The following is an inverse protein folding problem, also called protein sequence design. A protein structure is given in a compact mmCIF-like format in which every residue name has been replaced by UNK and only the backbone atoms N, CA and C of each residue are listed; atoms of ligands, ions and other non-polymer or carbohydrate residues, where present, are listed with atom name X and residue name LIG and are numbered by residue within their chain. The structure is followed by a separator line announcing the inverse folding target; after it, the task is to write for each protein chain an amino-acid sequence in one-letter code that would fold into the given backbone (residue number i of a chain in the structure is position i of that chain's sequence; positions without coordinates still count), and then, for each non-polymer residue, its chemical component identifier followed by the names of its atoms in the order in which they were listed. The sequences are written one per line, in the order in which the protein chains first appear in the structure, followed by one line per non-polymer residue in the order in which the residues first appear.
data_IF_917361602876
#
_entry.id   IF_917361602876
#
_cell.length_a   1.000
_cell.length_b   1.000
_cell.length_c   1.000
_cell.angle_alpha   90.00
_cell.angle_beta   90.00
_cell.angle_gamma   90.00
#
_symmetry.space_group_name_H-M   'P 1'
#
loop_
_entity.id
_entity.type
_entity.pdbx_description
1 polymer ?
#
# COMPACT_ATOMS: atom_id res chain seq x y z
N UNK A 1 -4.21 7.85 2.19
CA UNK A 1 -3.41 6.79 1.91
C UNK A 1 -2.41 7.47 2.84
N UNK A 2 -2.23 6.04 4.32
CA UNK A 2 -1.24 5.75 5.30
C UNK A 2 -0.42 5.00 5.46
N UNK A 3 0.61 4.97 5.64
CA UNK A 3 1.23 3.58 5.99
C UNK A 3 2.51 3.97 7.03
N UNK A 4 3.16 2.85 7.59
CA UNK A 4 4.21 2.62 8.61
C UNK A 4 5.11 2.24 7.92
N UNK A 5 6.13 2.38 8.06
CA UNK A 5 7.79 2.58 7.79
C UNK A 5 8.64 1.30 7.59
N UNK A 6 8.37 0.35 8.04
CA UNK A 6 9.05 -1.24 9.10
C UNK A 6 9.32 -1.52 7.22
N UNK A 7 10.33 -2.07 7.44
CA UNK A 7 11.19 -3.10 6.40
C UNK A 7 12.35 -4.36 7.06
N UNK A 8 11.49 -5.65 6.93
CA UNK A 8 12.06 -6.65 7.94
C UNK A 8 12.53 -7.65 6.87
N UNK A 9 13.56 -8.53 7.44
CA UNK A 9 14.45 -9.64 6.96
C UNK A 9 13.97 -11.02 8.18
N UNK A 10 13.04 -11.85 7.82
CA UNK A 10 12.78 -12.56 8.30
C UNK A 10 11.82 -12.03 9.30
N UNK A 11 11.90 -12.39 10.80
CA UNK A 11 11.38 -11.54 11.60
C UNK A 11 12.04 -10.46 12.46
N UNK A 12 12.93 -10.54 11.73
CA UNK A 12 14.01 -8.74 12.20
C UNK A 12 13.53 -7.82 11.13
N UNK A 13 13.36 -6.83 12.10
CA UNK A 13 13.02 -5.09 11.67
C UNK A 13 14.47 -4.72 11.34
N UNK A 14 14.84 -4.46 10.47
CA UNK A 14 16.21 -3.86 9.44
C UNK A 14 16.25 -2.75 9.18
N UNK A 15 15.27 -1.67 8.62
CA UNK A 15 15.40 -0.39 8.52
C UNK A 15 13.92 0.19 8.20
N UNK A 16 14.02 1.62 8.06
CA UNK A 16 12.73 1.96 7.82
C UNK A 16 12.89 2.42 6.01
N UNK A 17 11.37 2.22 5.58
CA UNK A 17 11.35 1.91 4.24
C UNK A 17 9.69 3.35 3.77
N UNK A 18 10.10 3.92 2.82
CA UNK A 18 8.59 4.47 1.90
C UNK A 18 8.03 3.14 1.61
N UNK A 19 6.60 3.49 1.88
CA UNK A 19 5.78 2.81 1.33
C UNK A 19 4.50 2.82 0.13
N UNK A 20 4.83 4.10 0.17
CA UNK A 20 3.70 4.91 -1.22
C UNK A 20 4.38 5.40 -1.39
N UNK A 21 4.08 5.74 -3.43
CA UNK A 21 4.71 6.33 -4.16
C UNK A 21 3.43 7.44 -4.68
N UNK A 22 4.04 8.46 -5.60
CA UNK A 22 3.29 8.86 -6.27
C UNK A 22 3.70 8.68 -8.38
N UNK A 23 2.65 8.37 -8.78
CA UNK A 23 2.70 7.75 -9.75
C UNK A 23 1.69 8.31 -10.81
N UNK A 24 2.13 8.81 -11.79
CA UNK A 24 1.22 9.46 -12.65
C UNK A 24 0.14 10.77 -12.40
N UNK A 25 0.29 11.19 -11.12
CA UNK A 25 -0.71 12.45 -10.42
C UNK A 25 -1.84 10.99 -9.30
N UNK A 26 -1.74 9.88 -9.08
CA UNK A 26 -2.02 8.77 -8.13
C UNK A 26 -0.95 8.61 -6.89
N UNK A 27 -1.38 7.65 -6.31
CA UNK A 27 -0.67 7.12 -4.94
C UNK A 27 -1.09 5.70 -4.89
N UNK A 28 0.49 5.19 -4.48
CA UNK A 28 0.54 3.96 -4.93
C UNK A 28 0.77 3.58 -3.43
N UNK A 29 0.44 2.27 -2.89
CA UNK A 29 0.99 1.94 -1.38
C UNK A 29 1.05 0.32 -1.43
N UNK A 30 2.20 -0.26 -1.04
CA UNK A 30 2.40 -1.88 -1.67
C UNK A 30 3.13 -2.26 0.07
N UNK A 31 2.68 -3.62 0.11
CA UNK A 31 3.57 -4.38 1.12
C UNK A 31 3.74 -6.08 0.79
N UNK A 32 4.70 -6.44 1.38
CA UNK A 32 5.40 -7.57 0.74
C UNK A 32 6.64 -7.62 0.44
N UNK A 33 7.25 -8.80 -0.23
CA UNK A 33 8.36 -8.52 -0.66
C UNK A 33 9.18 -7.07 -1.39
N UNK A 34 10.09 -6.35 -0.66
CA UNK A 34 10.71 -5.17 -1.10
C UNK A 34 11.37 -5.20 -2.96
N UNK A 35 11.92 -6.39 -3.32
CA UNK A 35 12.34 -6.42 -4.35
C UNK A 35 11.20 -6.65 -5.50
N UNK A 36 10.10 -7.21 -5.24
CA UNK A 36 8.61 -6.98 -5.74
C UNK A 36 7.74 -5.90 -5.43
N UNK A 37 8.07 -5.13 -5.01
CA UNK A 37 7.42 -3.60 -4.77
C UNK A 37 8.37 -3.11 -5.95
N UNK A 38 9.41 -2.93 -5.48
CA UNK A 38 10.36 -1.93 -6.83
C UNK A 38 10.37 -2.14 -8.20
N UNK A 39 9.93 -3.61 -8.21
CA UNK A 39 9.46 -3.91 -9.71
C UNK A 39 8.22 -3.43 -9.82
N UNK A 40 7.02 -3.71 -8.98
CA UNK A 40 5.78 -3.62 -9.13
C UNK A 40 5.65 -1.81 -9.33
N UNK A 41 6.03 -1.14 -8.58
CA UNK A 41 6.22 0.49 -9.01
C UNK A 41 6.83 1.06 -10.44
N UNK A 42 7.92 0.01 -10.49
CA UNK A 42 8.42 0.79 -11.71
C UNK A 42 7.60 0.29 -13.13
N UNK A 43 7.50 -1.11 -13.20
CA UNK A 43 6.22 -1.23 -14.02
C UNK A 43 4.82 -0.34 -14.44
N UNK A 44 4.24 0.28 -13.41
CA UNK A 44 3.30 1.13 -13.16
C UNK A 44 3.86 2.68 -13.61
N UNK A 45 5.25 3.23 -13.23
CA UNK A 45 5.75 4.28 -14.11
C UNK A 45 5.54 4.07 -15.70
N UNK A 46 5.98 2.95 -15.94
CA UNK A 46 6.59 2.55 -17.32
C UNK A 46 5.11 2.30 -18.36
N UNK A 47 4.48 2.78 -17.75
CA UNK A 47 2.77 2.36 -18.34
C UNK A 47 2.12 1.61 -18.11
N UNK A 48 2.61 0.42 -17.27
CA UNK A 48 1.54 -0.64 -16.90
C UNK A 48 1.00 -1.65 -18.10
N UNK A 49 1.60 -1.79 -18.51
CA UNK A 49 1.50 -2.79 -19.95
C UNK A 49 1.47 -4.36 -19.61
N UNK A 50 0.09 -4.57 -19.71
CA UNK A 50 -0.22 -6.08 -19.20
C UNK A 50 0.84 -7.09 -19.93
N UNK A 51 1.56 -7.17 -21.21
CA UNK A 51 2.60 -7.72 -21.62
C UNK A 51 4.52 -7.68 -20.66
N UNK A 52 4.39 -6.97 -19.83
CA UNK A 52 5.80 -6.71 -18.96
C UNK A 52 5.48 -6.59 -17.53
N UNK A 53 3.98 -6.82 -16.98
CA UNK A 53 4.16 -7.59 -15.82
C UNK A 53 5.43 -8.28 -15.25
N UNK A 54 5.71 -7.74 -14.37
CA UNK A 54 6.79 -8.44 -13.45
C UNK A 54 6.66 -9.95 -13.03
N UNK A 55 7.29 -11.13 -12.86
CA UNK A 55 7.16 -12.33 -12.22
C UNK A 55 6.71 -11.63 -10.84
N UNK A 56 5.77 -11.91 -10.05
CA UNK A 56 5.53 -11.87 -8.96
C UNK A 56 4.72 -12.62 -7.87
N UNK A 57 4.92 -12.95 -6.73
CA UNK A 57 4.55 -13.87 -5.26
C UNK A 57 3.93 -13.13 -4.30
N UNK A 58 4.78 -12.30 -3.97
CA UNK A 58 4.32 -11.55 -2.62
C UNK A 58 4.22 -10.36 -2.38
N UNK A 59 2.90 -9.80 -3.08
CA UNK A 59 3.02 -8.31 -3.32
C UNK A 59 1.30 -8.20 -2.57
N UNK A 60 0.73 -7.16 -2.42
CA UNK A 60 -0.05 -6.74 -2.40
C UNK A 60 -0.12 -5.23 -2.46
N UNK A 61 -0.83 -5.01 -3.25
CA UNK A 61 -0.89 -2.96 -3.50
C UNK A 61 -2.34 -2.57 -3.78
N UNK A 62 -2.22 -1.19 -3.17
CA UNK A 62 -3.25 -0.19 -3.82
C UNK A 62 -2.75 0.63 -4.53
N UNK A 63 -3.35 1.11 -5.45
CA UNK A 63 -3.36 2.22 -6.36
C UNK A 63 -4.43 2.62 -6.23
N UNK A 64 -4.23 4.18 -6.52
CA UNK A 64 -5.18 5.11 -6.45
C UNK A 64 -4.71 5.85 -7.52
N UNK A 65 -5.88 5.84 -8.31
CA UNK A 65 -5.58 7.11 -9.74
C UNK A 65 -6.01 8.26 -9.09
N UNK A 66 -5.48 9.63 -10.59
CA UNK A 66 -6.01 11.12 -10.03
C UNK A 66 -7.32 11.28 -9.34
N UNK A 67 -8.55 10.33 -10.14
CA UNK A 67 -9.47 10.76 -10.04
C UNK A 67 -10.21 10.46 -9.25
N UNK A 68 -9.24 9.50 -7.83
CA UNK A 68 -9.75 8.85 -6.42
C UNK A 68 -10.16 7.24 -7.01
N UNK A 69 -10.32 6.64 -8.35
CA UNK A 69 -10.60 4.90 -7.72
C UNK A 69 -9.42 4.02 -7.52
N UNK A 70 -9.67 3.69 -6.51
CA UNK A 70 -9.11 2.70 -6.07
C UNK A 70 -8.95 1.37 -6.42
N UNK A 71 -7.54 0.36 -6.84
CA UNK A 71 -7.83 -0.59 -7.16
C UNK A 71 -6.29 -1.65 -6.44
N UNK A 72 -6.74 -2.73 -5.74
CA UNK A 72 -5.94 -3.72 -6.14
C UNK A 72 -5.57 -4.37 -6.65
N UNK A 73 -4.41 -4.65 -6.62
CA UNK A 73 -3.21 -6.19 -6.81
C UNK A 73 -3.05 -6.62 -6.05
N UNK A 74 -2.81 -8.55 -6.25
CA UNK A 74 -2.95 -9.29 -5.60
C UNK A 74 -1.60 -10.23 -6.59
N UNK A 75 -0.58 -10.62 -5.68
CA UNK A 75 0.15 -11.62 -6.58
C UNK A 75 0.82 -11.54 -7.92
N UNK A 76 0.34 -12.50 -8.64
CA UNK A 76 0.92 -13.01 -10.22
C UNK A 76 0.02 -12.59 -10.98
N UNK A 77 -1.14 -12.05 -10.83
CA UNK A 77 -1.86 -10.89 -11.60
C UNK A 77 -1.69 -9.68 -12.16
N UNK A 78 -1.77 -8.88 -13.48
CA UNK A 78 -2.26 -8.14 -13.59
C UNK A 78 -2.87 -6.81 -13.59
N UNK A 79 -4.04 -8.36 -13.47
CA UNK A 79 -5.77 -7.67 -13.31
C UNK A 79 -6.08 -7.29 -12.08
N UNK A 80 -6.28 -6.43 -11.71
CA UNK A 80 -6.75 -5.55 -10.64
C UNK A 80 -8.24 -5.54 -10.10
N UNK A 81 -8.49 -5.57 -8.88
CA UNK A 81 -10.08 -5.08 -8.66
C UNK A 81 -10.18 -3.84 -8.22
N UNK A 82 -11.59 -3.43 -8.48
CA UNK A 82 -11.95 -1.96 -7.64
C UNK A 82 -12.43 -2.44 -6.96
N UNK A 83 -11.84 -1.34 -6.18
CA UNK A 83 -12.12 -1.34 -4.66
C UNK A 83 -13.52 -0.39 -4.16
N UNK A 84 -14.50 -0.61 -4.34
CA UNK A 84 -15.61 -0.02 -3.86
C UNK A 84 -16.01 0.25 -2.60
N UNK A 85 -15.22 -0.33 -1.60
CA UNK A 85 -15.65 0.08 0.23
C UNK A 85 -15.22 1.36 0.33
N UNK A 86 -15.80 1.91 1.36
CA UNK A 86 -15.28 3.17 1.47
C UNK A 86 -13.62 3.34 1.97
N UNK A 87 -13.06 2.58 2.48
CA UNK A 87 -11.98 2.14 2.92
C UNK A 87 -11.17 0.89 2.75
N UNK A 88 -9.71 0.57 2.49
CA UNK A 88 -9.28 -0.74 2.14
C UNK A 88 -7.78 -0.78 3.15
N UNK A 89 -7.37 -1.66 3.76
CA UNK A 89 -6.38 -2.09 3.82
C UNK A 89 -5.42 -3.39 3.46
N UNK A 90 -3.81 -3.59 3.10
CA UNK A 90 -3.16 -3.94 3.06
C UNK A 90 -1.85 -4.48 4.24
N UNK A 91 -1.42 -6.08 3.89
CA UNK A 91 -0.07 -6.05 4.76
C UNK A 91 -0.46 -6.53 6.20
N UNK A 92 0.93 -6.71 6.74
CA UNK A 92 0.62 -7.14 7.95
C UNK A 92 -0.65 -6.64 9.17
N UNK A 93 -0.95 -5.22 9.34
CA UNK A 93 -1.03 -4.69 10.09
C UNK A 93 -2.66 -4.03 9.54
N UNK A 94 -3.05 -5.44 8.98
CA UNK A 94 -4.52 -4.84 7.65
C UNK A 94 -5.95 -5.04 8.64
N UNK A 95 -5.78 -6.22 9.66
CA UNK A 95 -7.19 -6.44 10.51
C UNK A 95 -7.18 -5.60 11.43
N UNK A 96 -5.89 -5.02 12.16
CA UNK A 96 -6.27 -4.22 13.32
C UNK A 96 -6.32 -2.83 12.28
N UNK A 97 -6.07 -2.75 10.97
CA UNK A 97 -6.22 -1.16 10.73
C UNK A 97 -7.65 -0.91 9.93
N UNK A 98 -8.32 -1.86 9.44
CA UNK A 98 -10.08 -2.17 9.30
C UNK A 98 -10.55 -2.48 10.53
N UNK A 99 -10.26 -2.57 11.04
CA UNK A 99 -11.16 -2.67 12.62
C UNK A 99 -11.23 -1.19 12.70
N UNK A 100 -10.20 -0.39 12.96
CA UNK A 100 -10.00 1.04 13.47
C UNK A 100 -10.63 1.86 12.51
N UNK A 101 -10.83 1.75 11.06
CA UNK A 101 -11.45 2.53 10.25
C UNK A 101 -13.31 2.01 10.12
N UNK A 102 -13.35 0.86 10.70
CA UNK A 102 -14.87 0.26 10.88
C UNK A 102 -15.46 1.17 12.26
N UNK A 103 -14.39 1.54 12.88
CA UNK A 103 -15.09 2.16 14.38
C UNK A 103 -14.76 3.28 14.16
N UNK A 104 -14.69 4.37 12.95
CA UNK A 104 -14.51 6.04 12.84
C UNK A 104 -13.54 6.21 12.22
N UNK A 105 -12.30 5.80 12.53
CA UNK A 105 -10.71 6.19 12.75
C UNK A 105 -11.02 6.79 11.15
N UNK A 106 -10.20 7.36 10.96
CA UNK A 106 -9.38 7.95 9.40
C UNK A 106 -8.17 6.68 9.18
N UNK A 107 -7.68 7.08 7.92
CA UNK A 107 -6.24 6.03 7.66
C UNK A 107 -5.06 6.39 8.93
N UNK A 108 -4.50 7.70 9.30
CA UNK A 108 -3.62 7.94 10.20
C UNK A 108 -3.75 7.37 11.40
N UNK A 109 -5.05 7.04 11.46
CA UNK A 109 -5.33 6.77 13.11
C UNK A 109 -5.29 4.85 13.15
N UNK A 110 -5.84 4.51 11.92
CA UNK A 110 -5.89 2.95 11.81
C UNK A 110 -4.46 2.30 11.41
N UNK A 111 -3.70 3.46 10.56
CA UNK A 111 -1.88 2.63 11.00
C UNK A 111 -1.40 3.31 12.15
N UNK A 112 -1.75 4.18 12.92
CA UNK A 112 -1.24 4.43 14.15
C UNK A 112 -1.79 2.47 15.12
N UNK A 113 -3.24 2.61 15.15
CA UNK A 113 -3.68 1.67 15.86
C UNK A 113 -2.71 0.35 15.30
N UNK A 114 -2.48 -0.35 14.09
CA UNK A 114 -1.45 -0.83 13.10
C UNK A 114 -0.05 -0.85 14.21
N UNK A 115 0.67 0.14 14.38
CA UNK A 115 1.61 0.40 15.04
C UNK A 115 1.98 0.28 16.41
N UNK A 116 0.96 0.42 17.01
CA UNK A 116 0.57 0.28 18.71
C UNK A 116 0.23 -1.27 18.93
N UNK A 117 -0.59 -2.18 18.17
CA UNK A 117 -0.49 -3.97 18.46
C UNK A 117 -0.75 -4.33 17.55
N UNK A 118 0.15 -4.39 16.24
CA UNK A 118 0.84 -5.34 16.12
C UNK A 118 2.43 -5.34 16.26
N UNK A 119 2.86 -6.47 15.85
CA UNK A 119 5.04 -6.55 16.47
C UNK A 119 5.29 -6.13 14.59
N UNK A 120 4.74 -6.18 13.55
CA UNK A 120 5.39 -5.42 12.47
C UNK A 120 5.46 -4.35 11.89
N UNK A 121 4.70 -3.21 12.45
CA UNK A 121 4.17 -2.26 11.84
C UNK A 121 4.79 -1.10 12.90
N UNK A 122 5.61 -0.57 12.24
CA UNK A 122 6.48 0.35 12.78
C UNK A 122 6.88 1.73 12.40
N UNK A 123 6.73 2.81 13.07
CA UNK A 123 7.07 4.29 13.02
C UNK A 123 8.34 4.64 11.86
N UNK A 124 8.16 6.13 11.64
CA UNK A 124 6.67 6.58 11.30
C UNK A 124 5.97 6.51 10.34
N UNK A 125 4.60 6.75 11.13
CA UNK A 125 3.08 6.35 10.22
C UNK A 125 3.32 7.80 9.33
N UNK A 126 3.45 7.41 7.95
CA UNK A 126 2.99 8.48 6.81
C UNK A 126 2.30 9.23 6.12
N UNK A 127 1.47 9.93 5.73
CA UNK A 127 0.07 9.72 5.31
C UNK A 127 0.22 10.64 3.98
N UNK A 128 -0.03 10.28 2.40
CA UNK A 128 -0.29 10.82 1.46
C UNK A 128 -2.28 11.03 0.81
N UNK A 129 -2.15 12.65 0.50
CA UNK A 129 -2.79 12.64 -0.24
C UNK A 129 -3.22 13.12 -1.72
N UNK A 130 -4.26 12.55 -2.68
CA UNK A 130 -4.16 13.19 -3.73
C UNK A 130 -4.38 14.57 -3.63
N UNK A 131 -3.31 14.97 -5.26
CA UNK A 131 -3.63 16.83 -5.17
C UNK A 131 -4.60 17.08 -6.05
N UNK A 132 -5.64 18.12 -5.12
CA UNK A 132 -6.85 18.66 -5.19
C UNK A 132 -6.69 19.32 -7.18
N UNK A 133 -7.26 18.91 -8.15
CA UNK A 133 -7.13 19.66 -9.23
C UNK A 133 -7.40 20.83 -9.04
N UNK A 134 -7.18 22.15 -9.11
CA UNK A 134 -7.44 23.49 -9.11
C UNK A 134 -7.87 23.54 -10.90
#
# INVERSE_FOLDING_TARGET
MAADSSCFVGDTHVLTMRKVWRVGGGLVGCAGDVAEIFAFVRWLKDGADKDDYPEMKNIEAIVVDPFGTARAYEGETSEPMVIRNEYCAIGSGRDVALGAMFAGADARMAVRAAVRHTGQSKPPVRVYRLKEKT
#
